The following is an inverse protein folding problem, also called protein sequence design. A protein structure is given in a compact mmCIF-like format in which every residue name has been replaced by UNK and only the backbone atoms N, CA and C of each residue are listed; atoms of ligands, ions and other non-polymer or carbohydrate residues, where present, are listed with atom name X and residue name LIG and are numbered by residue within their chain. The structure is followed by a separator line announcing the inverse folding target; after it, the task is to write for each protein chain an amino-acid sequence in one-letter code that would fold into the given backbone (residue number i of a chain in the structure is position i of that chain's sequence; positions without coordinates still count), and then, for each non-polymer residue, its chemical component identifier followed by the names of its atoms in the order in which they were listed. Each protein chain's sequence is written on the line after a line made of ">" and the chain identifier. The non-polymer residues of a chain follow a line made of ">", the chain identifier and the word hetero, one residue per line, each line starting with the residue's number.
data_IF_149547520667
#
_entry.id   IF_149547520667
#
_cell.length_a   1.000
_cell.length_b   1.000
_cell.length_c   1.000
_cell.angle_alpha   90.00
_cell.angle_beta   90.00
_cell.angle_gamma   90.00
#
_symmetry.space_group_name_H-M   'P 1'
#
loop_
_entity.id
_entity.type
_entity.pdbx_description
1 polymer ?
#
# COMPACT_ATOMS: atom_id res chain seq x y z
N UNK A 1 -9.09 -10.82 17.49
CA UNK A 1 -7.80 -12.03 17.56
C UNK A 1 -7.06 -12.56 16.39
N UNK A 2 -5.93 -13.05 16.09
CA UNK A 2 -5.51 -13.43 14.99
C UNK A 2 -6.36 -14.64 15.22
N UNK A 3 -6.43 -15.42 13.54
CA UNK A 3 -6.99 -16.62 13.22
C UNK A 3 -6.25 -17.75 14.15
N UNK A 4 -7.08 -19.04 14.61
CA UNK A 4 -6.52 -19.92 15.62
C UNK A 4 -5.33 -20.88 14.90
N UNK A 5 -6.05 -20.71 13.43
CA UNK A 5 -5.13 -21.99 12.86
C UNK A 5 -3.67 -21.54 12.61
N UNK A 6 -3.26 -19.91 13.09
CA UNK A 6 -1.77 -19.50 12.93
C UNK A 6 -1.02 -20.44 14.26
N UNK A 7 -2.17 -20.77 15.60
CA UNK A 7 -0.95 -21.37 16.31
C UNK A 7 -0.65 -22.93 16.46
N UNK A 8 -1.94 -23.51 15.78
CA UNK A 8 -1.45 -24.81 15.35
C UNK A 8 -0.80 -25.13 13.85
N UNK A 9 -0.55 -23.94 12.86
CA UNK A 9 0.54 -23.85 11.82
C UNK A 9 2.24 -23.57 12.79
N UNK A 10 2.10 -22.86 13.93
CA UNK A 10 3.12 -22.28 14.88
C UNK A 10 4.28 -23.33 15.38
N UNK A 11 2.90 -24.38 16.13
CA UNK A 11 2.99 -25.74 16.74
C UNK A 11 3.74 -26.52 16.14
N UNK A 12 3.19 -26.82 14.90
CA UNK A 12 4.31 -27.66 13.48
C UNK A 12 5.41 -27.65 13.28
N UNK A 13 5.73 -26.09 13.59
CA UNK A 13 7.09 -26.18 12.95
C UNK A 13 8.04 -24.39 12.62
N UNK A 14 8.59 -24.10 12.67
CA UNK A 14 9.32 -22.51 12.29
C UNK A 14 8.94 -22.76 10.38
N UNK A 15 8.86 -23.51 9.76
CA UNK A 15 8.79 -23.66 8.29
C UNK A 15 7.91 -24.71 8.03
N UNK A 16 6.19 -24.73 7.94
CA UNK A 16 5.45 -25.90 7.29
C UNK A 16 5.22 -25.58 5.67
N UNK A 17 4.55 -26.86 5.35
CA UNK A 17 4.40 -27.25 3.98
C UNK A 17 2.71 -26.65 4.22
N UNK A 18 1.94 -25.88 3.11
CA UNK A 18 0.80 -25.07 3.12
C UNK A 18 0.72 -25.31 1.90
N UNK A 19 -0.80 -25.06 1.92
CA UNK A 19 -1.63 -25.40 0.84
C UNK A 19 -2.55 -24.18 0.46
N UNK A 20 -2.03 -23.24 -1.13
CA UNK A 20 -2.80 -22.08 -0.93
C UNK A 20 -4.18 -22.18 -2.25
N UNK A 21 -4.96 -22.25 -1.40
CA UNK A 21 -6.65 -22.35 -2.15
C UNK A 21 -7.25 -21.40 -2.50
N UNK A 22 -7.06 -19.84 -2.79
CA UNK A 22 -7.14 -18.75 -3.44
C UNK A 22 -5.90 -19.06 -4.50
N UNK A 23 -5.05 -19.68 -5.05
CA UNK A 23 -4.51 -19.75 -6.17
C UNK A 23 -4.32 -21.35 -6.83
N UNK A 24 -5.55 -21.85 -6.82
CA UNK A 24 -6.02 -23.35 -7.26
C UNK A 24 -5.50 -24.23 -6.65
N UNK A 25 -4.59 -24.07 -5.33
CA UNK A 25 -4.36 -25.43 -4.25
C UNK A 25 -2.79 -25.79 -4.86
N UNK A 26 -2.49 -24.57 -5.22
CA UNK A 26 -0.43 -24.58 -5.15
C UNK A 26 0.05 -24.91 -3.50
N UNK A 27 1.24 -25.50 -3.68
CA UNK A 27 1.45 -25.68 -2.72
C UNK A 27 2.67 -24.52 -2.99
N UNK A 28 2.87 -23.95 -1.18
CA UNK A 28 3.86 -23.03 -0.69
C UNK A 28 4.47 -23.26 0.83
N UNK A 29 5.43 -22.87 1.10
CA UNK A 29 5.88 -22.63 2.27
C UNK A 29 5.53 -21.45 3.31
N UNK A 30 5.38 -21.94 4.47
CA UNK A 30 4.20 -20.76 5.18
C UNK A 30 5.57 -20.38 6.53
N UNK A 31 6.14 -19.65 6.40
CA UNK A 31 7.01 -19.15 7.70
C UNK A 31 5.89 -18.85 9.10
N UNK A 32 6.28 -19.08 10.09
CA UNK A 32 5.29 -19.58 10.96
C UNK A 32 6.04 -18.38 12.55
N UNK A 33 7.17 -18.39 12.05
CA UNK A 33 8.27 -17.74 13.71
C UNK A 33 8.92 -16.29 12.78
N UNK A 34 9.03 -15.39 13.94
CA UNK A 34 9.50 -14.04 13.84
C UNK A 34 10.98 -14.85 13.22
N UNK A 35 11.61 -14.99 13.74
CA UNK A 35 13.15 -15.49 13.43
C UNK A 35 13.13 -15.19 11.98
N UNK A 36 12.42 -16.96 11.48
CA UNK A 36 12.75 -17.49 10.51
C UNK A 36 12.16 -16.48 9.43
N UNK A 37 11.19 -15.52 9.66
CA UNK A 37 10.26 -14.69 9.23
C UNK A 37 11.65 -13.43 8.69
N UNK A 38 11.95 -12.93 9.10
CA UNK A 38 13.10 -12.04 9.34
C UNK A 38 14.02 -12.00 8.19
N UNK A 39 14.59 -13.68 9.05
CA UNK A 39 15.54 -14.23 7.92
C UNK A 39 14.88 -14.36 6.29
N UNK A 40 14.07 -14.66 6.28
CA UNK A 40 13.71 -14.81 5.04
C UNK A 40 13.45 -13.54 4.22
N UNK A 41 12.66 -12.40 5.09
CA UNK A 41 12.47 -11.07 4.33
C UNK A 41 13.54 -10.22 4.11
N UNK A 42 15.00 -10.27 4.18
CA UNK A 42 16.16 -9.93 4.52
C UNK A 42 16.71 -10.63 3.87
N UNK A 43 16.63 -11.86 2.91
CA UNK A 43 17.85 -12.45 2.28
C UNK A 43 17.25 -12.21 0.96
N UNK A 44 17.87 -12.07 0.00
CA UNK A 44 18.33 -11.70 -1.62
C UNK A 44 18.06 -13.14 -1.93
N UNK A 45 17.64 -14.26 -2.12
CA UNK A 45 17.76 -15.30 -2.14
C UNK A 45 16.15 -15.57 -3.05
N UNK A 46 15.02 -14.65 -1.65
CA UNK A 46 13.71 -14.82 -2.02
C UNK A 46 13.57 -13.52 -2.67
N UNK A 47 12.97 -13.90 -4.00
CA UNK A 47 12.41 -12.85 -4.74
C UNK A 47 10.80 -12.58 -4.50
N UNK A 48 10.62 -11.21 -4.67
CA UNK A 48 9.17 -10.74 -4.17
C UNK A 48 8.63 -10.48 -5.69
N UNK A 49 9.40 -10.97 -6.79
CA UNK A 49 8.99 -10.57 -8.38
C UNK A 49 8.14 -11.45 -8.17
N UNK A 50 6.63 -11.42 -8.83
CA UNK A 50 5.45 -12.03 -8.52
C UNK A 50 5.14 -12.57 -10.27
N UNK A 51 5.93 -11.62 -11.02
CA UNK A 51 6.74 -12.09 -12.79
C UNK A 51 7.03 -13.81 -12.76
N UNK A 52 8.16 -14.17 -11.89
CA UNK A 52 8.87 -15.29 -11.93
C UNK A 52 8.59 -16.69 -12.02
N UNK A 53 8.88 -17.75 -12.98
CA UNK A 53 7.98 -18.85 -12.91
C UNK A 53 8.19 -19.55 -11.81
N UNK A 54 6.82 -20.05 -10.93
CA UNK A 54 6.86 -20.81 -9.96
C UNK A 54 6.28 -19.98 -8.76
N UNK A 55 6.24 -18.39 -9.00
CA UNK A 55 5.11 -17.68 -7.90
C UNK A 55 3.99 -18.26 -7.57
N UNK A 56 3.64 -17.90 -6.18
CA UNK A 56 1.66 -18.79 -5.86
C UNK A 56 0.79 -18.23 -7.23
N UNK A 57 0.66 -16.49 -7.11
CA UNK A 57 -0.04 -15.90 -7.55
C UNK A 57 0.65 -14.77 -8.68
N UNK A 58 0.86 -15.36 -10.11
CA UNK A 58 1.45 -14.65 -11.24
C UNK A 58 0.68 -13.29 -11.36
N UNK A 59 1.72 -12.49 -11.27
CA UNK A 59 0.51 -11.13 -12.25
C UNK A 59 1.94 -10.67 -13.36
N UNK A 60 1.33 -9.83 -13.91
CA UNK A 60 1.69 -9.17 -15.31
C UNK A 60 2.24 -8.21 -15.37
N UNK A 61 1.93 -7.27 -14.23
CA UNK A 61 2.18 -5.98 -13.76
C UNK A 61 3.51 -6.25 -12.58
N UNK A 62 4.13 -5.65 -12.51
CA UNK A 62 4.85 -5.19 -10.96
C UNK A 62 5.18 -3.82 -10.39
N UNK A 63 4.96 -4.14 -9.15
CA UNK A 63 4.88 -2.35 -8.26
C UNK A 63 6.42 -2.49 -7.65
N UNK A 64 6.79 -1.46 -7.19
CA UNK A 64 7.79 -1.41 -5.76
C UNK A 64 7.42 -2.42 -5.28
N UNK A 65 6.37 -2.74 -4.26
CA UNK A 65 6.40 -3.77 -3.35
C UNK A 65 6.79 -5.22 -3.99
N UNK A 66 6.67 -5.63 -5.76
CA UNK A 66 6.94 -6.69 -6.43
C UNK A 66 8.18 -6.64 -6.80
N UNK A 67 9.61 -6.00 -6.65
CA UNK A 67 10.61 -5.76 -7.52
C UNK A 67 11.51 -6.41 -6.28
N UNK A 68 13.01 -6.64 -6.93
CA UNK A 68 14.12 -7.04 -6.04
C UNK A 68 15.09 -6.35 -6.95
N UNK A 69 15.89 -5.98 -6.61
CA UNK A 69 17.69 -5.36 -6.23
C UNK A 69 17.59 -5.66 -7.67
N UNK A 70 18.41 -4.58 -9.00
CA UNK A 70 18.87 -3.48 -8.26
C UNK A 70 17.62 -2.57 -8.38
N UNK A 71 16.42 -2.65 -9.35
CA UNK A 71 15.52 -1.62 -9.52
C UNK A 71 14.46 -1.78 -8.01
N UNK A 72 14.32 -2.76 -7.35
CA UNK A 72 13.36 -1.82 -6.51
C UNK A 72 14.49 -0.71 -5.53
N UNK A 73 15.96 -1.43 -5.61
CA UNK A 73 16.63 -0.38 -4.68
C UNK A 73 16.52 1.15 -5.46
N UNK A 74 16.93 1.31 -6.58
CA UNK A 74 16.69 2.30 -7.81
C UNK A 74 15.40 3.32 -7.44
N UNK A 75 14.06 2.51 -7.09
CA UNK A 75 12.80 3.16 -7.01
C UNK A 75 12.38 4.02 -6.07
N UNK A 76 13.27 2.95 -4.83
CA UNK A 76 13.27 2.96 -3.37
C UNK A 76 13.96 4.36 -3.19
N UNK A 77 15.02 4.75 -3.39
CA UNK A 77 15.60 5.60 -3.27
C UNK A 77 15.17 6.86 -3.62
N UNK A 78 14.45 7.24 -4.37
CA UNK A 78 13.81 8.04 -5.24
C UNK A 78 12.25 8.75 -3.84
N UNK A 79 12.00 7.78 -3.20
CA UNK A 79 10.52 8.14 -2.46
C UNK A 79 11.76 8.44 -0.79
N UNK A 80 12.48 7.41 -0.53
CA UNK A 80 12.68 7.04 0.77
C UNK A 80 13.30 8.33 1.67
N UNK A 81 13.59 9.54 1.27
CA UNK A 81 14.09 10.69 1.52
C UNK A 81 12.41 11.51 2.38
N UNK A 82 11.18 10.96 1.84
CA UNK A 82 10.00 11.53 2.02
C UNK A 82 9.54 10.53 3.01
N UNK A 83 10.03 9.90 3.44
CA UNK A 83 9.52 8.89 4.99
C UNK A 83 11.10 9.15 6.35
N UNK A 84 11.80 9.81 5.73
CA UNK A 84 12.53 9.79 7.12
C UNK A 84 11.87 10.67 8.26
N UNK A 85 12.48 11.02 9.74
CA UNK A 85 11.87 11.10 10.59
C UNK A 85 11.48 12.44 10.59
N UNK A 86 12.74 13.01 9.94
CA UNK A 86 12.14 14.73 10.46
C UNK A 86 11.03 15.03 9.39
N UNK A 87 11.11 14.36 8.01
CA UNK A 87 9.70 14.81 7.24
C UNK A 87 8.51 14.07 8.06
N UNK A 88 8.39 12.86 8.48
CA UNK A 88 7.58 12.25 9.16
C UNK A 88 7.12 13.12 10.35
N UNK A 89 8.14 13.83 11.34
CA UNK A 89 7.75 14.69 12.57
C UNK A 89 7.38 15.99 11.74
N UNK A 90 7.31 16.58 10.54
CA UNK A 90 6.62 17.50 9.75
C UNK A 90 5.19 17.36 9.71
N UNK A 91 4.81 15.85 9.57
CA UNK A 91 3.05 15.87 9.33
C UNK A 91 2.38 15.64 10.52
N UNK A 92 2.66 15.69 11.58
CA UNK A 92 2.52 15.86 13.25
C UNK A 92 0.85 17.15 13.34
N UNK A 93 1.67 18.07 13.03
CA UNK A 93 0.90 19.75 12.89
C UNK A 93 -0.83 18.88 11.82
N UNK A 94 0.19 18.68 10.71
CA UNK A 94 -1.26 18.40 9.66
C UNK A 94 -2.02 17.20 10.14
N UNK A 95 -1.79 16.34 10.74
CA UNK A 95 -2.17 14.79 11.23
C UNK A 95 -3.29 15.56 12.36
N UNK A 96 -2.82 16.13 13.23
CA UNK A 96 -3.03 16.62 14.40
C UNK A 96 -4.46 17.32 13.78
N UNK A 97 -4.08 18.61 12.81
CA UNK A 97 -5.39 19.60 12.54
C UNK A 97 -6.05 18.61 11.50
N UNK A 98 -6.41 17.61 10.90
CA UNK A 98 -7.22 16.61 10.14
C UNK A 98 -8.25 15.66 11.10
N UNK A 99 -7.02 15.47 12.14
CA UNK A 99 -7.89 14.85 13.44
C UNK A 99 -8.94 15.71 14.13
N UNK A 100 -8.52 16.79 14.75
CA UNK A 100 -9.29 17.79 15.36
C UNK A 100 -10.37 17.91 14.23
N UNK A 101 -10.35 18.65 13.23
CA UNK A 101 -11.46 18.68 12.17
C UNK A 101 -12.88 17.16 12.23
N UNK A 102 -12.25 16.21 12.64
CA UNK A 102 -13.17 15.08 12.55
C UNK A 102 -13.65 14.95 13.63
N UNK A 103 -12.86 15.01 14.74
CA UNK A 103 -13.39 15.21 16.21
C UNK A 103 -14.49 16.48 16.31
N UNK A 104 -13.81 17.32 15.67
CA UNK A 104 -15.31 18.44 15.31
C UNK A 104 -16.46 18.28 14.88
N UNK A 105 -16.53 17.13 13.97
CA UNK A 105 -17.71 16.66 13.43
C UNK A 105 -18.38 16.20 13.95
N UNK A 106 -17.62 15.39 14.73
CA UNK A 106 -18.63 14.12 15.36
C UNK A 106 -18.93 14.69 16.64
N UNK A 107 -18.54 15.72 17.46
CA UNK A 107 -18.69 16.55 18.29
C UNK A 107 -20.04 17.18 18.30
N UNK A 108 -20.03 17.94 16.72
CA UNK A 108 -21.25 18.42 16.24
C UNK A 108 -22.42 17.36 15.99
N UNK A 109 -22.37 16.36 15.86
CA UNK A 109 -23.18 15.35 15.64
C UNK A 109 -23.99 14.29 16.53
N UNK A 110 -24.55 13.69 15.91
CA UNK A 110 -25.37 12.61 16.83
C UNK A 110 -24.63 12.44 18.19
N UNK A 111 -25.58 12.51 19.13
CA UNK A 111 -24.75 11.68 21.07
C UNK A 111 -23.83 10.27 20.47
N UNK A 112 -24.10 9.69 19.75
CA UNK A 112 -23.30 8.17 19.54
C UNK A 112 -22.97 8.07 18.16
N UNK A 113 -21.33 8.12 17.65
CA UNK A 113 -21.08 8.21 16.42
C UNK A 113 -20.02 6.71 16.19
N UNK A 114 -20.14 6.15 15.24
CA UNK A 114 -19.67 5.13 14.87
C UNK A 114 -17.65 5.61 14.71
N UNK A 115 -16.82 5.53 15.20
CA UNK A 115 -16.07 5.93 14.89
C UNK A 115 -14.85 5.26 13.63
N UNK A 116 -15.39 4.58 13.35
CA UNK A 116 -15.05 3.88 11.95
C UNK A 116 -15.45 4.15 10.64
N UNK A 117 -16.43 4.63 10.15
CA UNK A 117 -16.83 5.70 9.09
C UNK A 117 -16.15 7.30 9.77
N UNK A 118 -16.42 7.63 10.52
CA UNK A 118 -16.00 9.14 11.01
C UNK A 118 -15.14 9.29 11.24
N UNK A 119 -14.12 8.39 11.40
CA UNK A 119 -12.36 8.88 11.97
C UNK A 119 -11.62 7.57 11.58
N UNK A 120 -11.52 6.72 11.51
CA UNK A 120 -10.65 5.33 11.45
C UNK A 120 -10.40 5.73 9.96
N UNK A 121 -11.07 5.66 9.39
CA UNK A 121 -11.75 5.19 7.45
C UNK A 121 -11.29 6.46 6.81
N UNK A 122 -11.64 7.72 7.08
CA UNK A 122 -11.08 9.00 6.71
C UNK A 122 -9.46 9.72 7.06
N UNK A 123 -9.38 9.39 8.41
CA UNK A 123 -8.02 9.98 8.48
C UNK A 123 -6.61 9.64 7.83
N UNK A 124 -6.36 7.99 8.12
CA UNK A 124 -5.42 7.75 6.85
C UNK A 124 -5.55 8.14 5.46
N UNK A 125 -6.45 8.20 4.94
CA UNK A 125 -7.06 9.05 3.62
C UNK A 125 -7.04 10.10 3.48
N UNK A 126 -7.50 10.57 4.29
CA UNK A 126 -6.91 12.38 4.14
C UNK A 126 -5.42 12.50 4.15
N UNK A 127 -4.87 12.13 4.87
CA UNK A 127 -3.16 11.77 5.04
C UNK A 127 -2.84 11.65 3.72
N UNK A 128 -2.93 10.57 3.62
CA UNK A 128 -2.68 9.96 2.11
C UNK A 128 -2.38 11.29 1.13
N UNK A 129 -3.79 11.43 0.91
CA UNK A 129 -4.13 12.56 -0.49
C UNK A 129 -3.32 13.37 -0.24
N UNK A 130 -3.26 14.05 1.63
CA UNK A 130 -2.31 15.35 1.11
C UNK A 130 -1.00 15.21 0.92
N UNK A 131 -0.31 13.73 1.27
CA UNK A 131 0.73 13.60 1.11
C UNK A 131 1.28 13.27 -0.69
N UNK A 132 0.06 12.70 -1.36
CA UNK A 132 0.27 12.60 -2.58
C UNK A 132 -0.31 14.02 -3.37
N UNK A 133 -0.68 15.09 -2.88
CA UNK A 133 -1.25 16.24 -2.97
C UNK A 133 -2.63 15.87 -4.33
N UNK A 134 -2.87 15.09 -4.04
CA UNK A 134 -4.47 14.80 -4.77
C UNK A 134 -5.82 15.26 -3.83
N UNK A 135 -6.52 15.43 -4.45
CA UNK A 135 -7.52 15.53 -4.03
C UNK A 135 -8.99 14.89 -2.96
N UNK A 136 -9.11 14.96 -1.57
CA UNK A 136 -9.94 14.00 -1.02
C UNK A 136 -11.12 13.65 -1.62
N UNK A 137 -11.76 14.74 -2.55
CA UNK A 137 -12.87 14.19 -3.50
C UNK A 137 -12.76 12.85 -4.23
N UNK A 138 -11.56 12.36 -4.62
CA UNK A 138 -11.10 11.45 -5.22
C UNK A 138 -10.90 10.07 -4.62
N UNK A 139 -11.13 9.69 -2.89
CA UNK A 139 -10.62 9.38 -2.23
C UNK A 139 -11.49 7.90 -2.38
N UNK A 140 -12.54 8.22 -2.62
CA UNK A 140 -13.31 6.44 -2.85
C UNK A 140 -13.22 5.87 -4.22
N UNK A 141 -13.19 6.82 -5.17
CA UNK A 141 -12.49 5.70 -6.55
C UNK A 141 -10.98 5.67 -6.41
N UNK A 142 -10.29 6.00 -5.56
CA UNK A 142 -8.59 5.41 -5.26
C UNK A 142 -8.98 4.05 -4.14
N UNK A 143 -10.01 4.38 -3.15
CA UNK A 143 -9.93 3.06 -2.37
C UNK A 143 -10.95 1.69 -2.98
N UNK A 144 -11.88 2.20 -4.06
CA UNK A 144 -12.48 0.97 -4.58
C UNK A 144 -11.34 0.59 -5.50
N UNK A 145 -10.98 1.06 -6.46
CA UNK A 145 -10.08 0.35 -7.43
C UNK A 145 -8.63 -0.12 -6.99
N UNK A 146 -8.32 0.56 -5.75
CA UNK A 146 -6.67 -0.26 -5.02
C UNK A 146 -7.78 -1.50 -3.98
N UNK A 147 -8.59 -1.63 -3.69
CA UNK A 147 -9.31 -2.61 -3.16
C UNK A 147 -9.79 -3.65 -4.54
N UNK A 148 -9.88 -3.46 -5.57
CA UNK A 148 -10.12 -4.46 -6.81
C UNK A 148 -8.90 -4.78 -7.42
N UNK A 149 -7.76 -4.21 -7.47
CA UNK A 149 -6.35 -4.45 -7.88
C UNK A 149 -5.72 -5.27 -6.57
N UNK A 150 -6.14 -5.38 -5.26
CA UNK A 150 -5.38 -6.23 -4.50
C UNK A 150 -6.33 -7.14 -3.75
N UNK A 151 -7.73 -7.08 -3.61
CA UNK A 151 -8.39 -8.46 -3.19
C UNK A 151 -7.95 -9.86 -4.25
N UNK A 152 -7.75 -10.83 -2.83
CA UNK A 152 -7.56 -12.06 -3.55
C UNK A 152 -8.41 -13.05 -4.60
N UNK A 153 -9.49 -12.02 -4.33
CA UNK A 153 -11.33 -12.76 -4.84
C UNK A 153 -11.53 -12.31 -6.32
N UNK A 154 -10.69 -10.56 -6.72
CA UNK A 154 -10.77 -10.75 -7.90
C UNK A 154 -10.60 -10.98 -8.96
N UNK A 155 -11.03 -10.85 -10.01
CA UNK A 155 -10.58 -12.16 -11.36
C UNK A 155 -9.34 -11.29 -11.94
N UNK A 156 -8.82 -11.65 -13.11
CA UNK A 156 -7.49 -11.20 -13.61
C UNK A 156 -8.26 -10.12 -13.85
N UNK A 157 -9.12 -9.57 -15.05
CA UNK A 157 -10.19 -9.19 -15.62
C UNK A 157 -10.08 -7.46 -14.88
N UNK A 158 -10.59 -7.45 -13.53
CA UNK A 158 -11.04 -6.82 -12.51
C UNK A 158 -9.71 -6.04 -11.95
N UNK A 159 -8.87 -7.13 -11.90
CA UNK A 159 -7.33 -6.29 -11.58
C UNK A 159 -7.15 -5.42 -12.68
N UNK A 160 -6.66 -6.32 -13.82
CA UNK A 160 -6.17 -5.51 -15.23
C UNK A 160 -6.97 -4.05 -15.31
N UNK A 161 -8.06 -3.61 -15.16
CA UNK A 161 -8.90 -2.68 -15.34
C UNK A 161 -8.90 -1.70 -14.15
N UNK A 162 -9.06 -2.40 -12.70
CA UNK A 162 -8.51 -1.57 -11.85
C UNK A 162 -7.52 -0.75 -11.52
N UNK A 163 -6.27 -1.78 -12.52
CA UNK A 163 -4.66 -0.97 -12.54
C UNK A 163 -4.75 -0.03 -13.67
N UNK A 164 -5.29 -0.50 -14.99
CA UNK A 164 -5.53 0.42 -16.07
C UNK A 164 -6.44 1.88 -15.53
N UNK A 165 -6.97 1.84 -14.59
CA UNK A 165 -7.81 2.78 -14.35
C UNK A 165 -6.88 3.57 -13.34
N UNK A 166 -6.43 3.32 -12.12
CA UNK A 166 -5.26 3.96 -11.11
C UNK A 166 -4.25 4.45 -12.33
N UNK A 167 -3.29 4.07 -13.18
CA UNK A 167 -2.62 4.70 -14.08
C UNK A 167 -3.51 5.79 -14.62
N UNK A 168 -4.32 5.55 -15.31
CA UNK A 168 -4.89 7.03 -16.04
C UNK A 168 -5.19 8.10 -14.37
N UNK A 169 -5.68 7.56 -13.60
CA UNK A 169 -5.41 8.53 -12.81
C UNK A 169 -4.40 9.28 -12.28
N UNK A 170 -3.18 8.47 -12.10
CA UNK A 170 -1.65 9.27 -12.15
C UNK A 170 -1.20 9.83 -13.29
N UNK A 171 -1.69 9.60 -13.91
CA UNK A 171 -0.93 10.10 -15.18
C UNK A 171 -1.68 11.44 -15.59
N UNK A 172 -2.86 11.55 -14.86
CA UNK A 172 -3.79 12.97 -14.67
C UNK A 172 -3.03 13.58 -13.58
N UNK A 173 -2.44 13.01 -13.22
CA UNK A 173 -2.17 14.01 -11.44
C UNK A 173 -0.54 14.20 -11.67
N UNK A 174 0.19 13.56 -12.31
CA UNK A 174 1.51 13.79 -12.88
C UNK A 174 1.66 14.94 -13.89
N UNK A 175 0.73 14.74 -14.77
CA UNK A 175 0.72 15.73 -15.78
C UNK A 175 0.10 17.02 -15.15
N UNK A 176 -0.88 17.27 -14.00
CA UNK A 176 -0.71 18.68 -13.42
C UNK A 176 0.28 18.95 -12.42
N UNK A 177 1.33 18.03 -11.90
CA UNK A 177 2.22 18.20 -11.37
C UNK A 177 3.43 18.95 -11.84
N UNK A 178 3.38 18.17 -13.27
CA UNK A 178 4.26 18.61 -14.18
C UNK A 178 4.16 20.37 -14.90
N UNK A 179 2.96 20.49 -15.04
CA UNK A 179 2.48 21.97 -14.47
C UNK A 179 2.52 22.68 -13.91
N UNK A 180 2.10 22.52 -12.81
CA UNK A 180 2.25 23.19 -11.42
C UNK A 180 2.51 22.25 -10.16
N UNK A 181 3.52 22.26 -9.88
CA UNK A 181 4.55 22.05 -8.84
C UNK A 181 4.12 22.29 -7.97
N UNK A 182 3.30 21.33 -6.79
CA UNK A 182 3.16 21.82 -5.05
C UNK A 182 4.57 21.40 -4.63
N UNK A 183 4.10 21.77 -3.14
CA UNK A 183 4.78 20.57 -1.80
C UNK A 183 4.34 19.58 -1.52
N UNK A 184 3.90 18.42 -2.64
CA UNK A 184 3.68 17.17 -2.22
C UNK A 184 4.93 16.21 -2.68
N UNK A 185 4.53 14.64 -2.52
CA UNK A 185 5.55 13.83 -2.83
C UNK A 185 5.56 13.83 -4.45
N UNK A 186 4.34 13.57 -4.80
CA UNK A 186 4.31 13.49 -6.50
C UNK A 186 5.24 14.72 -7.06
N UNK A 187 5.05 15.77 -7.04
CA UNK A 187 5.81 17.18 -7.44
C UNK A 187 6.77 16.85 -7.61
N UNK A 188 7.73 16.36 -6.05
CA UNK A 188 9.14 16.13 -6.14
C UNK A 188 9.91 15.23 -6.69
N UNK A 189 9.08 13.90 -6.40
CA UNK A 189 9.24 13.30 -7.66
C UNK A 189 9.55 13.13 -9.31
N UNK A 190 8.64 13.91 -9.82
CA UNK A 190 8.11 14.81 -10.83
C UNK A 190 9.50 15.68 -11.29
N UNK A 191 10.07 16.79 -10.39
CA UNK A 191 10.88 17.49 -10.57
C UNK A 191 12.19 17.12 -10.54
N UNK A 192 12.57 16.45 -9.44
CA UNK A 192 14.08 15.83 -9.00
C UNK A 192 14.10 14.46 -9.86
N UNK A 193 13.05 13.94 -10.69
CA UNK A 193 13.43 12.17 -11.27
C UNK A 193 13.02 12.08 -12.53
N UNK A 194 12.22 12.99 -12.93
CA UNK A 194 11.22 13.19 -14.28
C UNK A 194 12.42 14.18 -14.94
N UNK A 195 12.11 15.38 -14.84
CA UNK A 195 12.69 16.22 -15.19
C UNK A 195 14.41 16.93 -15.79
N UNK A 196 15.23 15.41 -15.18
CA UNK A 196 16.34 15.35 -15.13
C UNK A 196 16.69 14.44 -16.38
#
# INVERSE_FOLDING_TARGET
>A
HPPAEYEALRAQGPVVPATLSFAGGRPAWLVTRIKEAKEVLADTRFSSDSRLPGFPVRRTHSTLIRMDPPDHTRYRNMINHEFVGRRVADLRPVIEGLTDRLLDDIAGGPARSDLLPTLAMPLPSLVICHLLGVSYADHVFLQERTADALRATSTPEEIDEAVADLGRYMDRVVQSKLDAPGDDIISRLVTDHVKT
#
